data_IF_649391267286
#
_entry.id   IF_649391267286
#
_cell.length_a   1.000
_cell.length_b   1.000
_cell.length_c   1.000
_cell.angle_alpha   90.00
_cell.angle_beta   90.00
_cell.angle_gamma   90.00
#
_symmetry.space_group_name_H-M   'P 1'
#
loop_
_entity.id
_entity.type
_entity.pdbx_description
1 polymer ?
#
# COMPACT_ATOMS: atom_id res chain seq x y z
N UNK A 1 -40.84 -38.26 -11.24
CA UNK A 1 -39.84 -38.97 -11.02
C UNK A 1 -38.75 -38.20 -10.02
N UNK A 2 -38.83 -38.72 -9.03
CA UNK A 2 -37.52 -37.40 -8.21
C UNK A 2 -36.38 -38.63 -8.00
N UNK A 3 -35.27 -37.76 -8.81
CA UNK A 3 -33.98 -38.52 -9.20
C UNK A 3 -33.54 -38.98 -7.58
N UNK A 4 -33.20 -39.99 -7.55
CA UNK A 4 -32.49 -40.50 -6.26
C UNK A 4 -31.06 -40.37 -6.24
N UNK A 5 -30.90 -39.35 -5.81
CA UNK A 5 -29.36 -39.06 -5.89
C UNK A 5 -28.53 -39.78 -4.53
N UNK A 6 -27.24 -41.04 -5.60
CA UNK A 6 -26.70 -41.55 -4.52
C UNK A 6 -26.20 -40.66 -3.22
N UNK A 7 -26.11 -41.42 -2.06
CA UNK A 7 -25.66 -40.91 -1.00
C UNK A 7 -24.36 -40.28 -1.19
N UNK A 8 -23.50 -40.84 -1.86
CA UNK A 8 -22.15 -40.22 -2.32
C UNK A 8 -22.28 -39.15 -3.28
N UNK A 9 -23.31 -38.84 -3.76
CA UNK A 9 -23.48 -37.21 -4.39
C UNK A 9 -23.61 -36.03 -3.78
N UNK A 10 -23.98 -36.66 -2.17
CA UNK A 10 -24.43 -35.64 -1.37
C UNK A 10 -23.15 -35.34 -0.23
N UNK A 11 -22.82 -36.22 -0.17
CA UNK A 11 -21.10 -36.00 0.36
C UNK A 11 -20.41 -35.45 -0.90
N UNK A 12 -20.18 -35.62 -1.83
CA UNK A 12 -19.37 -34.82 -2.70
C UNK A 12 -19.84 -33.82 -2.82
N UNK A 13 -21.38 -33.42 -2.88
CA UNK A 13 -21.38 -31.70 -2.54
C UNK A 13 -21.42 -31.13 -1.98
N UNK A 14 -21.18 -31.55 -0.85
CA UNK A 14 -21.10 -31.31 0.62
C UNK A 14 -19.71 -30.57 0.80
N UNK A 15 -18.83 -31.64 0.24
CA UNK A 15 -17.00 -31.51 0.46
C UNK A 15 -16.84 -30.21 -0.55
N UNK A 16 -17.52 -30.49 -1.70
CA UNK A 16 -17.06 -29.38 -2.51
C UNK A 16 -17.72 -28.06 -2.23
N UNK A 17 -18.53 -27.62 -1.48
CA UNK A 17 -19.19 -26.57 -1.12
C UNK A 17 -18.32 -26.40 0.12
N UNK A 18 -17.99 -27.05 1.20
CA UNK A 18 -16.71 -26.62 1.99
C UNK A 18 -15.31 -26.17 1.36
N UNK A 19 -14.84 -27.13 0.10
CA UNK A 19 -14.25 -26.67 -0.30
C UNK A 19 -13.70 -25.30 -0.71
N UNK A 20 -14.79 -24.83 -1.30
CA UNK A 20 -15.40 -23.65 -2.44
C UNK A 20 -15.16 -22.22 -1.20
N UNK A 21 -15.97 -22.64 0.02
CA UNK A 21 -15.93 -22.16 0.90
C UNK A 21 -14.59 -21.56 1.54
N UNK A 22 -13.68 -22.75 2.24
CA UNK A 22 -12.86 -22.53 2.44
C UNK A 22 -11.69 -21.81 1.50
N UNK A 23 -11.46 -22.13 0.24
CA UNK A 23 -10.82 -21.69 -1.26
C UNK A 23 -11.33 -19.80 -1.04
N UNK A 24 -12.46 -19.24 -0.62
CA UNK A 24 -12.73 -18.12 -0.54
C UNK A 24 -12.58 -17.11 0.37
N UNK A 25 -12.86 -17.67 1.96
CA UNK A 25 -12.11 -17.43 3.24
C UNK A 25 -10.78 -17.25 2.79
N UNK A 26 -9.88 -18.29 2.03
CA UNK A 26 -8.21 -17.62 2.38
C UNK A 26 -7.99 -16.45 0.61
N UNK A 27 -8.97 -16.94 -0.24
CA UNK A 27 -8.48 -15.42 -0.70
C UNK A 27 -8.98 -14.43 -0.56
N UNK A 28 -9.95 -14.02 0.09
CA UNK A 28 -10.51 -13.06 0.51
C UNK A 28 -9.39 -13.25 1.80
N UNK A 29 -8.95 -13.63 2.47
CA UNK A 29 -8.07 -12.88 3.74
C UNK A 29 -6.41 -12.62 3.04
N UNK A 30 -6.01 -13.56 1.92
CA UNK A 30 -5.09 -13.20 1.20
C UNK A 30 -5.13 -11.10 0.32
N UNK A 31 -6.56 -11.13 -0.07
CA UNK A 31 -6.86 -10.04 -0.59
C UNK A 31 -6.68 -8.68 0.26
N UNK A 32 -7.14 -9.34 1.58
CA UNK A 32 -7.09 -7.95 2.67
C UNK A 32 -5.91 -7.75 3.12
N UNK A 33 -4.55 -8.98 3.32
CA UNK A 33 -3.41 -8.90 4.00
C UNK A 33 -2.69 -7.94 2.29
N UNK A 34 -2.73 -8.02 1.30
CA UNK A 34 -2.54 -6.94 -0.03
C UNK A 34 -2.29 -6.02 0.14
N UNK A 35 -3.63 -5.43 0.62
CA UNK A 35 -3.95 -3.93 0.81
C UNK A 35 -3.59 -3.17 2.45
N UNK A 36 -3.23 -4.20 3.00
CA UNK A 36 -2.37 -3.59 4.34
C UNK A 36 -1.06 -3.43 4.03
N UNK A 37 -0.23 -4.69 3.41
CA UNK A 37 1.63 -4.63 3.19
C UNK A 37 1.16 -2.69 2.28
N UNK A 38 0.48 -3.06 1.25
CA UNK A 38 0.42 -1.18 1.01
C UNK A 38 0.56 -0.23 1.67
N UNK A 39 -0.32 -0.52 2.16
CA UNK A 39 -0.63 1.06 3.30
C UNK A 39 0.72 1.20 4.17
N UNK A 40 1.06 0.16 4.75
CA UNK A 40 2.01 0.14 5.58
C UNK A 40 3.62 0.94 4.84
N UNK A 41 3.72 0.65 3.60
CA UNK A 41 4.87 0.79 3.14
C UNK A 41 4.55 2.48 2.54
N UNK A 42 3.23 3.09 2.42
CA UNK A 42 2.51 4.26 2.30
C UNK A 42 3.06 5.28 3.09
N UNK A 43 3.03 4.82 4.50
CA UNK A 43 3.37 5.13 5.59
C UNK A 43 4.81 5.19 5.91
N UNK A 44 5.51 4.38 5.72
CA UNK A 44 6.91 4.52 5.89
C UNK A 44 7.59 5.72 4.77
N UNK A 45 7.19 5.72 3.85
CA UNK A 45 7.94 6.94 2.86
C UNK A 45 7.63 7.65 3.09
N UNK A 46 5.74 8.11 3.94
CA UNK A 46 5.50 9.64 4.71
C UNK A 46 6.70 10.06 5.36
N UNK A 47 6.90 8.63 6.83
CA UNK A 47 8.26 8.84 7.47
C UNK A 47 9.38 9.31 7.43
N UNK A 48 9.97 8.83 5.90
CA UNK A 48 11.15 9.21 5.26
C UNK A 48 10.96 10.68 4.50
N UNK A 49 9.96 10.87 4.68
CA UNK A 49 9.79 12.32 3.73
C UNK A 49 9.94 13.68 5.15
N UNK A 50 9.68 13.12 6.00
CA UNK A 50 9.61 14.04 7.41
C UNK A 50 11.02 13.86 7.86
N UNK A 51 11.73 12.81 8.05
CA UNK A 51 13.59 12.76 7.72
C UNK A 51 14.03 13.86 6.73
N UNK A 52 13.55 13.26 5.86
CA UNK A 52 14.24 14.27 4.46
C UNK A 52 14.23 15.87 4.85
N UNK A 53 12.88 16.44 4.75
CA UNK A 53 12.54 17.60 5.18
C UNK A 53 13.51 18.18 6.51
N UNK A 54 13.88 17.41 7.56
CA UNK A 54 14.45 17.82 8.66
C UNK A 54 16.11 18.00 8.19
N UNK A 55 16.34 16.93 8.04
CA UNK A 55 17.98 16.87 7.12
C UNK A 55 18.48 18.14 6.02
N UNK A 56 16.96 18.46 5.10
CA UNK A 56 17.43 19.59 4.05
C UNK A 56 17.36 21.01 5.11
N UNK A 57 16.21 21.87 6.36
CA UNK A 57 16.75 22.45 7.31
C UNK A 57 17.85 22.42 8.03
N UNK A 58 18.44 21.12 8.36
CA UNK A 58 19.19 21.29 8.97
C UNK A 58 20.56 21.70 8.26
N UNK A 59 20.95 20.78 7.44
CA UNK A 59 22.04 21.51 6.31
C UNK A 59 21.68 22.50 5.83
N UNK A 60 20.59 23.29 5.58
CA UNK A 60 20.74 24.99 5.76
C UNK A 60 21.13 25.90 6.21
N UNK A 61 20.76 25.44 7.59
CA UNK A 61 21.22 26.38 8.90
C UNK A 61 22.96 25.91 9.67
N UNK A 62 23.59 24.92 9.07
CA UNK A 62 24.85 24.27 9.24
C UNK A 62 25.88 24.83 8.22
N UNK A 63 25.03 25.69 6.93
CA UNK A 63 25.71 26.40 5.88
C UNK A 63 26.56 25.43 4.95
N UNK A 64 26.21 23.98 4.96
CA UNK A 64 26.77 22.60 4.03
C UNK A 64 25.93 23.56 2.63
N UNK A 65 27.26 22.99 1.60
CA UNK A 65 27.34 22.94 0.35
C UNK A 65 25.86 23.01 -0.61
N UNK A 66 25.99 23.85 -1.28
CA UNK A 66 24.63 24.23 -2.22
C UNK A 66 24.12 23.36 -2.94
N UNK A 67 25.15 22.74 -3.44
CA UNK A 67 25.15 21.33 -4.24
C UNK A 67 24.26 20.12 -3.69
N UNK A 68 24.70 19.99 -2.23
CA UNK A 68 24.30 18.82 -1.02
C UNK A 68 23.20 19.24 -1.02
N UNK A 69 22.71 20.28 -0.60
CA UNK A 69 21.02 20.99 -0.94
C UNK A 69 20.43 20.57 -1.86
N UNK A 70 20.73 20.71 -3.09
CA UNK A 70 20.15 20.91 -4.32
C UNK A 70 19.67 19.02 -4.59
N UNK A 71 20.23 18.01 -3.64
CA UNK A 71 20.47 16.44 -3.94
C UNK A 71 19.35 16.04 -2.80
N UNK A 72 19.71 16.86 -1.93
CA UNK A 72 18.83 16.74 -0.79
C UNK A 72 16.97 17.28 -1.27
N UNK A 73 16.95 18.49 -1.89
CA UNK A 73 15.68 18.54 -2.40
C UNK A 73 15.27 17.82 -3.88
N UNK A 74 16.06 17.37 -4.61
CA UNK A 74 15.44 16.19 -5.57
C UNK A 74 15.11 15.13 -5.06
N UNK A 75 16.11 14.26 -3.78
CA UNK A 75 15.36 13.17 -3.32
C UNK A 75 14.05 13.21 -2.67
N UNK A 76 13.43 14.68 -1.84
CA UNK A 76 12.57 14.80 -1.42
C UNK A 76 11.59 14.93 -2.37
N UNK A 77 11.28 15.38 -3.78
CA UNK A 77 10.76 15.55 -4.83
C UNK A 77 10.12 14.33 -5.34
N UNK A 78 11.60 13.44 -5.54
CA UNK A 78 11.16 12.52 -5.71
C UNK A 78 10.62 11.34 -5.10
N UNK A 79 10.64 11.51 -3.95
CA UNK A 79 9.44 10.61 -2.89
C UNK A 79 8.36 11.28 -2.60
N UNK A 80 7.87 12.49 -2.66
CA UNK A 80 6.96 13.20 -3.13
C UNK A 80 6.04 12.12 -4.74
N UNK A 81 6.74 12.61 -5.42
CA UNK A 81 6.22 12.35 -7.09
C UNK A 81 5.63 10.32 -6.67
N UNK A 82 7.12 9.47 -5.90
CA UNK A 82 6.55 7.98 -5.99
C UNK A 82 5.43 8.01 -4.59
N UNK A 83 4.72 8.98 -3.51
CA UNK A 83 4.04 9.00 -2.90
C UNK A 83 2.38 8.89 -3.47
N UNK A 84 2.43 9.96 -4.44
CA UNK A 84 0.98 10.51 -5.48
C UNK A 84 1.14 9.64 -6.59
N UNK A 85 1.90 9.04 -7.54
CA UNK A 85 1.93 8.05 -8.28
C UNK A 85 1.89 6.58 -7.85
N UNK A 86 2.62 6.16 -6.71
CA UNK A 86 2.67 5.02 -6.27
C UNK A 86 3.98 4.23 -6.92
N UNK A 87 4.27 3.28 -6.50
CA UNK A 87 4.73 1.83 -6.99
C UNK A 87 4.02 1.26 -7.81
N UNK A 88 4.31 0.31 -9.21
CA UNK A 88 3.56 -0.91 -9.41
C UNK A 88 4.57 -1.92 -9.33
N UNK A 89 5.92 -1.72 -9.25
CA UNK A 89 7.04 -2.70 -8.73
C UNK A 89 7.23 -3.77 -7.16
N UNK A 90 6.37 -2.09 -6.68
CA UNK A 90 6.53 -2.73 -5.05
C UNK A 90 4.84 -2.19 -4.41
N UNK A 91 4.60 -3.08 -3.54
CA UNK A 91 3.47 -2.69 -2.51
C UNK A 91 3.31 -1.42 -2.35
N UNK A 92 3.29 -0.04 -2.34
CA UNK A 92 3.28 1.15 -2.15
C UNK A 92 1.82 1.57 -2.81
N UNK A 93 0.66 1.62 -2.14
CA UNK A 93 -0.46 2.23 -2.80
C UNK A 93 -0.91 3.15 -1.21
N UNK A 94 -0.81 4.16 -1.48
CA UNK A 94 -1.28 5.07 -0.54
C UNK A 94 -3.11 5.22 -0.85
N UNK A 95 -3.24 4.70 0.55
CA UNK A 95 -5.19 4.72 0.91
C UNK A 95 -5.31 6.07 0.43
N UNK A 96 -5.54 6.66 -0.83
CA UNK A 96 -6.19 8.32 -0.97
C UNK A 96 -7.88 8.06 -0.95
N UNK A 97 -8.38 8.83 -0.09
CA UNK A 97 -9.53 9.59 0.43
C UNK A 97 -9.61 11.78 0.31
N UNK A 98 -10.62 11.99 -0.04
CA UNK A 98 -10.63 13.20 -0.03
C UNK A 98 -9.81 14.09 0.76
N UNK A 99 -9.87 13.42 2.28
CA UNK A 99 -9.04 14.48 3.38
C UNK A 99 -7.68 14.44 3.01
N UNK A 100 -6.45 13.06 3.30
CA UNK A 100 -5.48 13.34 2.62
C UNK A 100 -5.36 13.43 1.10
N UNK A 101 -5.67 13.49 0.05
CA UNK A 101 -5.55 14.34 -0.96
C UNK A 101 -5.29 16.05 -0.95
N UNK A 102 -6.29 16.30 0.08
CA UNK A 102 -6.39 17.69 -0.16
C UNK A 102 -5.10 18.68 1.43
N UNK A 103 -5.19 17.43 2.44
CA UNK A 103 -4.12 17.35 2.92
C UNK A 103 -2.27 17.13 2.15
N UNK A 104 -2.07 16.65 1.23
CA UNK A 104 -1.35 16.15 0.18
C UNK A 104 -0.84 17.42 -0.22
N UNK A 105 -2.09 18.21 -0.92
CA UNK A 105 -1.93 19.81 -2.02
C UNK A 105 -1.61 20.48 -1.28
N UNK A 106 -1.57 20.49 -0.18
CA UNK A 106 -1.11 22.04 1.28
C UNK A 106 0.31 21.82 1.01
N UNK A 107 1.47 20.42 0.61
CA UNK A 107 1.82 20.49 1.30
C UNK A 107 3.09 19.86 0.21
N UNK A 108 2.83 19.75 -1.09
CA UNK A 108 3.24 20.30 -2.19
C UNK A 108 3.65 21.65 -2.75
#
# INVERSE_FOLDING_TARGET
MARQTRLSTKFMALGLGLLVLALVSIGSTMWVTRTLDGGAAAVNEAGRLRMQAWRLVSTKLTGMDPVHQRELVRELDATMRLLRDGDPRRPLQVPWDDETLTLFGEVE
#
